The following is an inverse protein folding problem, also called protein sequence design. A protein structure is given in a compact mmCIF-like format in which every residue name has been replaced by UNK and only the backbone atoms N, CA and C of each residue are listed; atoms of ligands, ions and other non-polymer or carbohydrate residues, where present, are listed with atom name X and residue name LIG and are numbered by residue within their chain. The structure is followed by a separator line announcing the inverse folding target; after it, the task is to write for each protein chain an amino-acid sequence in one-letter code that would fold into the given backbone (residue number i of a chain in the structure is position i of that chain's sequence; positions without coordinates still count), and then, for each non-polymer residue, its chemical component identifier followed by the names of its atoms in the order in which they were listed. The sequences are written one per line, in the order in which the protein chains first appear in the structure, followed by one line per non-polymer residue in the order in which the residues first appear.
data_IF_010453333272
#
_entry.id   IF_010453333272
#
_cell.length_a   1.000
_cell.length_b   1.000
_cell.length_c   1.000
_cell.angle_alpha   90.00
_cell.angle_beta   90.00
_cell.angle_gamma   90.00
#
_symmetry.space_group_name_H-M   'P 1'
#
loop_
_entity.id
_entity.type
_entity.pdbx_description
1 polymer ?
#
# COMPACT_ATOMS: atom_id res chain seq x y z
N UNK A 1 -9.80 14.21 -5.23
CA UNK A 1 -10.77 14.31 -3.79
C UNK A 1 -10.91 13.18 -3.30
N UNK A 2 -10.82 13.32 -2.16
CA UNK A 2 -10.33 11.96 -0.87
C UNK A 2 -12.20 10.95 -1.49
N UNK A 3 -12.18 9.82 -1.94
CA UNK A 3 -13.51 9.27 -1.78
C UNK A 3 -14.14 9.54 -0.58
N UNK A 4 -15.34 10.28 -0.20
CA UNK A 4 -15.61 10.03 1.46
C UNK A 4 -16.23 8.48 1.67
N UNK A 5 -15.88 8.87 3.10
CA UNK A 5 -15.81 7.53 3.66
C UNK A 5 -17.32 7.19 3.72
N UNK A 6 -17.57 5.93 2.86
CA UNK A 6 -19.21 5.64 2.62
C UNK A 6 -19.45 5.24 3.91
N UNK A 7 -20.91 5.23 4.31
CA UNK A 7 -21.57 5.45 5.47
C UNK A 7 -22.59 4.31 4.50
N UNK A 8 -22.78 3.24 5.47
CA UNK A 8 -23.36 2.13 5.52
C UNK A 8 -24.60 2.22 6.33
N UNK A 9 -25.70 1.52 6.32
CA UNK A 9 -26.96 2.02 7.32
C UNK A 9 -26.85 0.16 8.22
N UNK A 10 -26.55 0.73 9.45
CA UNK A 10 -26.67 -0.08 10.56
C UNK A 10 -27.23 -0.44 11.24
N UNK A 11 -27.76 -1.69 11.83
CA UNK A 11 -28.80 -2.21 12.81
C UNK A 11 -27.78 -2.90 13.72
N UNK A 12 -27.53 -1.70 15.25
CA UNK A 12 -27.33 -2.46 16.23
C UNK A 12 -28.40 -4.04 17.05
N UNK A 13 -27.46 -5.04 17.49
CA UNK A 13 -28.32 -5.72 17.92
C UNK A 13 -28.80 -4.73 19.24
N UNK A 14 -30.42 -5.14 19.19
CA UNK A 14 -31.49 -4.31 20.45
C UNK A 14 -31.72 -2.84 20.25
N UNK A 15 -31.32 -2.01 19.27
CA UNK A 15 -31.79 -1.33 18.69
C UNK A 15 -32.85 -0.87 17.71
N UNK A 16 -34.08 -0.04 17.48
CA UNK A 16 -35.04 -0.48 16.57
C UNK A 16 -34.46 0.12 15.39
N UNK A 17 -33.79 0.84 15.55
CA UNK A 17 -33.91 1.70 14.35
C UNK A 17 -32.14 1.69 13.57
N UNK A 18 -32.24 1.29 11.94
CA UNK A 18 -30.81 1.55 11.69
C UNK A 18 -30.18 2.69 11.13
N UNK A 19 -29.28 2.98 11.79
CA UNK A 19 -28.31 4.17 11.94
C UNK A 19 -27.12 4.36 10.40
N UNK A 20 -26.85 5.09 10.21
CA UNK A 20 -25.60 5.56 9.09
C UNK A 20 -24.63 5.18 10.28
N UNK A 21 -23.23 4.50 10.02
CA UNK A 21 -22.37 4.35 10.93
C UNK A 21 -21.31 4.42 9.64
N UNK A 22 -20.34 5.07 9.67
CA UNK A 22 -19.05 5.34 8.95
C UNK A 22 -18.12 3.85 8.69
N UNK A 23 -17.24 3.87 7.92
CA UNK A 23 -16.42 2.89 7.14
C UNK A 23 -15.73 1.95 8.88
N UNK A 24 -16.02 2.63 9.97
CA UNK A 24 -15.39 2.19 11.24
C UNK A 24 -15.90 0.43 11.23
N UNK A 25 -17.39 0.34 10.87
CA UNK A 25 -17.68 -1.02 10.71
C UNK A 25 -16.67 -2.14 9.80
N UNK A 26 -16.12 -1.73 8.93
CA UNK A 26 -15.35 -2.23 8.47
C UNK A 26 -14.31 -2.61 8.78
N UNK A 27 -13.87 -1.65 9.27
CA UNK A 27 -12.47 -1.51 10.24
C UNK A 27 -12.42 -2.83 11.39
N UNK A 28 -13.67 -3.04 11.89
CA UNK A 28 -13.79 -3.97 12.79
C UNK A 28 -13.70 -5.88 12.23
N UNK A 29 -14.31 -5.52 11.01
CA UNK A 29 -14.14 -6.72 10.29
C UNK A 29 -13.10 -6.87 9.22
N UNK A 30 -11.93 -6.38 9.76
CA UNK A 30 -10.22 -6.37 9.37
C UNK A 30 -10.34 -5.53 8.02
N UNK A 31 -11.43 -4.94 7.39
CA UNK A 31 -11.11 -4.86 6.27
C UNK A 31 -10.89 -3.16 6.32
N UNK A 32 -9.17 -2.54 5.78
CA UNK A 32 -8.87 -1.75 5.74
C UNK A 32 -8.77 -0.39 4.14
N UNK A 33 -8.58 0.21 4.01
CA UNK A 33 -8.80 1.12 2.81
C UNK A 33 -7.82 2.03 2.27
N UNK A 34 -6.85 1.94 1.72
CA UNK A 34 -6.04 3.12 1.06
C UNK A 34 -6.61 3.68 -0.23
N UNK A 35 -7.25 4.25 -0.16
CA UNK A 35 -8.30 4.99 -1.08
C UNK A 35 -7.73 6.15 -1.67
N UNK A 36 -6.29 7.08 -1.60
CA UNK A 36 -5.78 8.15 -1.76
C UNK A 36 -4.37 8.27 -1.47
N UNK A 37 -3.74 9.46 -2.18
CA UNK A 37 -2.69 9.37 -2.06
C UNK A 37 -2.52 9.27 -0.78
N UNK A 38 -0.74 8.62 -0.57
CA UNK A 38 0.12 8.43 0.75
C UNK A 38 0.58 9.58 1.48
N UNK A 39 0.14 9.44 2.05
CA UNK A 39 0.75 11.16 3.28
C UNK A 39 0.85 10.45 4.33
N UNK A 40 0.78 11.69 5.85
CA UNK A 40 1.20 11.38 6.89
C UNK A 40 -0.04 10.92 7.21
N UNK A 41 -1.20 11.65 7.23
CA UNK A 41 -2.62 11.44 8.05
C UNK A 41 -3.03 10.25 7.64
N UNK A 42 -3.22 9.47 6.55
CA UNK A 42 -3.88 7.82 5.90
C UNK A 42 -2.64 7.04 6.63
N UNK A 43 -1.25 6.95 6.64
CA UNK A 43 -0.35 6.48 7.28
C UNK A 43 -0.82 6.45 8.76
N UNK A 44 -0.85 7.17 9.56
CA UNK A 44 -0.89 7.32 10.68
C UNK A 44 -2.13 6.63 11.52
N UNK A 45 -3.22 6.41 10.37
CA UNK A 45 -4.66 5.66 10.46
C UNK A 45 -4.61 4.17 10.07
N UNK A 46 -3.65 4.03 9.03
CA UNK A 46 -3.93 2.20 9.06
C UNK A 46 -2.70 1.85 9.98
N UNK A 47 -1.50 2.52 10.16
CA UNK A 47 -0.78 2.29 10.95
C UNK A 47 -1.62 1.77 12.33
N UNK A 48 -2.27 2.58 13.18
CA UNK A 48 -2.64 2.83 14.32
C UNK A 48 -3.72 1.56 14.12
N UNK A 49 -4.60 1.38 13.04
CA UNK A 49 -5.71 0.63 13.02
C UNK A 49 -5.09 -1.00 12.82
N UNK A 50 -3.55 -1.35 12.31
CA UNK A 50 -3.28 -2.59 12.06
C UNK A 50 -2.71 -3.22 13.55
N UNK A 51 -2.08 -2.04 13.92
CA UNK A 51 -1.57 -2.43 15.41
C UNK A 51 -2.88 -2.74 16.48
N UNK A 52 -4.05 -1.95 16.19
CA UNK A 52 -5.12 -2.44 17.08
C UNK A 52 -5.48 -3.60 17.07
N UNK A 53 -5.96 -3.98 15.91
CA UNK A 53 -6.66 -5.13 15.11
C UNK A 53 -5.82 -6.29 15.70
N UNK A 54 -4.47 -6.26 15.42
CA UNK A 54 -3.56 -7.20 15.91
C UNK A 54 -3.57 -7.63 17.34
N UNK A 55 -3.44 -6.34 18.02
CA UNK A 55 -3.68 -6.83 19.48
C UNK A 55 -5.05 -7.21 20.01
N UNK A 56 -6.28 -6.80 19.34
CA UNK A 56 -7.27 -7.24 19.74
C UNK A 56 -7.71 -9.06 19.54
N UNK A 57 -7.03 -9.11 18.16
CA UNK A 57 -6.64 -11.01 18.15
C UNK A 57 -5.99 -10.92 17.01
N UNK A 58 -5.26 -11.66 17.34
CA UNK A 58 -3.58 -11.91 16.21
C UNK A 58 -3.62 -13.46 15.37
N UNK A 59 -5.03 -14.13 15.59
CA UNK A 59 -5.44 -15.29 14.60
C UNK A 59 -5.74 -14.74 13.64
N UNK A 60 -6.70 -13.70 13.46
CA UNK A 60 -7.54 -13.46 12.18
C UNK A 60 -6.62 -11.97 11.39
N UNK A 61 -6.71 -12.55 9.99
CA UNK A 61 -6.21 -11.72 8.87
C UNK A 61 -6.57 -10.24 9.03
N UNK A 62 -5.84 -9.95 8.10
CA UNK A 62 -6.14 -8.25 8.11
C UNK A 62 -6.20 -8.34 6.08
N UNK A 63 -7.08 -6.79 6.07
CA UNK A 63 -7.36 -7.18 4.42
C UNK A 63 -7.29 -5.81 4.37
N UNK A 64 -6.00 -5.89 3.50
CA UNK A 64 -6.01 -3.85 2.97
C UNK A 64 -6.07 -3.52 1.80
N UNK A 65 -7.23 -3.20 1.26
CA UNK A 65 -7.85 -3.00 -0.30
C UNK A 65 -7.30 -1.52 -0.61
N UNK A 66 -6.06 -1.44 -1.71
CA UNK A 66 -5.62 -0.02 -2.30
C UNK A 66 -6.13 0.07 -3.53
N UNK A 67 -6.46 1.39 -3.50
CA UNK A 67 -6.48 2.13 -5.07
C UNK A 67 -6.03 3.38 -5.07
N UNK A 68 -4.58 3.40 -4.74
CA UNK A 68 -3.65 4.93 -4.62
C UNK A 68 -2.74 4.85 -5.94
N UNK A 69 -2.17 6.51 -6.00
CA UNK A 69 -1.29 6.70 -7.07
C UNK A 69 -0.23 6.98 -6.68
N UNK A 70 -0.09 6.26 -5.25
CA UNK A 70 1.28 6.33 -4.57
C UNK A 70 1.17 8.09 -3.65
N UNK A 71 2.58 8.30 -3.00
CA UNK A 71 2.32 9.69 -2.58
C UNK A 71 4.16 9.37 -1.76
N UNK A 72 3.70 10.25 -0.62
CA UNK A 72 5.50 10.00 0.06
C UNK A 72 5.86 8.81 0.66
N UNK A 73 7.40 8.55 0.38
CA UNK A 73 8.09 7.61 0.69
C UNK A 73 8.24 6.67 2.31
N UNK A 74 8.29 7.97 2.95
CA UNK A 74 8.35 7.45 4.32
C UNK A 74 7.46 7.00 5.11
N UNK A 75 5.81 7.70 5.05
CA UNK A 75 4.76 7.29 4.78
C UNK A 75 4.30 5.74 4.53
N UNK A 76 4.58 5.85 3.23
CA UNK A 76 4.63 4.14 2.72
C UNK A 76 5.51 3.41 2.98
N UNK A 77 7.12 3.54 3.67
CA UNK A 77 7.19 2.36 4.61
C UNK A 77 6.95 2.23 5.20
N UNK A 78 6.59 3.48 6.29
CA UNK A 78 5.80 3.14 7.75
C UNK A 78 4.41 2.04 7.69
N UNK A 79 3.76 2.00 6.30
CA UNK A 79 3.10 1.17 6.46
C UNK A 79 3.42 -0.41 6.04
N UNK A 80 4.56 -0.30 4.86
CA UNK A 80 4.78 -1.55 4.66
C UNK A 80 5.59 -2.24 5.95
N UNK A 81 6.39 -1.83 7.02
CA UNK A 81 7.07 -2.54 7.78
C UNK A 81 6.00 -2.42 8.71
N UNK A 82 4.78 -2.25 9.20
CA UNK A 82 4.08 -2.46 10.41
C UNK A 82 2.91 -3.45 9.46
N UNK A 83 2.87 -3.46 8.41
CA UNK A 83 2.18 -4.84 7.82
C UNK A 83 3.31 -6.25 8.17
N UNK A 84 4.75 -6.03 7.91
CA UNK A 84 5.39 -6.89 8.68
C UNK A 84 5.98 -7.19 9.62
N UNK A 85 5.65 -6.20 10.86
CA UNK A 85 5.72 -6.60 12.19
C UNK A 85 4.10 -7.14 12.97
N UNK A 86 3.09 -6.67 12.66
CA UNK A 86 2.20 -7.12 13.00
C UNK A 86 2.12 -8.84 13.00
N UNK A 87 1.46 -9.49 13.77
CA UNK A 87 1.26 -10.95 14.14
C UNK A 87 0.12 -11.51 12.76
N UNK A 88 -0.80 -10.78 12.09
CA UNK A 88 -2.19 -11.68 11.64
C UNK A 88 -1.15 -10.93 9.98
N UNK A 89 -1.42 -12.23 9.25
CA UNK A 89 -0.96 -11.98 7.71
C UNK A 89 -1.98 -10.95 7.46
N UNK A 90 -1.06 -9.95 6.29
CA UNK A 90 -2.05 -8.80 5.60
C UNK A 90 -1.88 -9.56 4.37
N UNK A 91 -3.30 -9.21 3.80
CA UNK A 91 -3.60 -9.84 1.96
C UNK A 91 -3.96 -8.37 1.53
N UNK A 92 -3.14 -7.79 0.82
CA UNK A 92 -3.61 -6.83 0.31
C UNK A 92 -4.03 -7.13 -1.17
N UNK A 93 -5.43 -6.16 -1.66
CA UNK A 93 -5.97 -6.28 -2.61
C UNK A 93 -5.91 -5.02 -3.20
N UNK A 94 -5.66 -4.89 -4.44
CA UNK A 94 -5.61 -3.79 -5.50
C UNK A 94 -6.93 -3.86 -6.14
N UNK A 95 -7.63 -2.54 -5.69
CA UNK A 95 -8.73 -1.78 -6.82
C UNK A 95 -8.70 -0.73 -7.79
N UNK A 96 -8.21 -0.98 -8.97
CA UNK A 96 -8.37 0.10 -9.79
C UNK A 96 -6.58 0.53 -9.91
N UNK A 97 -5.93 1.05 -9.20
CA UNK A 97 -4.47 1.46 -9.42
C UNK A 97 -3.80 1.35 -7.81
N UNK A 98 -3.02 0.75 -8.37
CA UNK A 98 -1.66 0.48 -7.10
C UNK A 98 -0.29 1.29 -7.87
N UNK A 99 -0.26 2.46 -7.93
CA UNK A 99 0.75 3.09 -8.76
C UNK A 99 1.88 3.86 -7.53
N UNK A 100 3.49 3.26 -7.66
CA UNK A 100 4.53 4.46 -6.73
C UNK A 100 4.29 3.41 -5.39
N UNK A 101 4.46 3.99 -4.38
CA UNK A 101 4.37 3.84 -2.84
C UNK A 101 3.03 2.93 -3.20
N UNK A 102 2.30 3.29 -3.50
CA UNK A 102 1.03 2.39 -3.61
C UNK A 102 1.06 1.01 -4.13
N UNK A 103 1.92 0.87 -5.17
CA UNK A 103 2.33 -0.77 -5.26
C UNK A 103 3.16 -1.50 -4.41
N UNK A 104 4.34 -0.38 -3.66
CA UNK A 104 5.14 -0.46 -2.60
C UNK A 104 4.43 -1.19 -1.77
N UNK A 105 3.28 -0.71 -1.37
CA UNK A 105 2.77 -1.01 -0.07
C UNK A 105 1.86 -2.74 -0.51
N UNK A 106 1.11 -2.30 -1.39
CA UNK A 106 0.66 -3.62 -2.24
C UNK A 106 1.51 -5.08 -1.95
N UNK A 107 2.79 -4.98 -1.99
CA UNK A 107 3.80 -6.24 -2.47
C UNK A 107 4.19 -6.36 -1.37
N UNK A 108 3.80 -5.66 -0.11
CA UNK A 108 3.87 -6.18 1.31
C UNK A 108 3.53 -7.51 2.26
N UNK A 109 1.85 -7.54 1.28
CA UNK A 109 1.15 -8.52 2.05
C UNK A 109 1.01 -9.84 0.69
N UNK A 110 0.30 -10.70 0.81
CA UNK A 110 -0.02 -11.65 -0.10
C UNK A 110 -1.36 -10.59 -1.02
N UNK A 111 -1.05 -10.98 -2.21
CA UNK A 111 -1.76 -10.33 -3.16
C UNK A 111 -2.67 -11.04 -4.01
N UNK A 112 -3.96 -10.40 -3.60
CA UNK A 112 -4.97 -10.72 -4.69
C UNK A 112 -5.12 -9.36 -5.71
N UNK A 113 -5.45 -9.19 -7.28
CA UNK A 113 -5.89 -8.12 -7.71
C UNK A 113 -7.14 -8.41 -8.54
N UNK A 114 -8.03 -7.79 -8.58
CA UNK A 114 -9.17 -7.72 -10.22
C UNK A 114 -8.71 -7.55 -11.39
N UNK A 115 -9.38 -8.41 -12.69
CA UNK A 115 -8.91 -8.51 -13.33
C UNK A 115 -8.87 -6.86 -14.40
N UNK A 116 -9.14 -6.29 -13.74
CA UNK A 116 -9.29 -4.29 -14.44
C UNK A 116 -8.43 -3.67 -13.67
N UNK A 117 -7.21 -3.65 -13.25
CA UNK A 117 -6.19 -2.66 -12.53
C UNK A 117 -5.40 -2.36 -13.62
N UNK A 118 -4.23 -1.75 -13.26
CA UNK A 118 -3.16 -1.42 -13.01
C UNK A 118 -2.18 -1.29 -11.83
N UNK A 119 -1.13 -1.51 -11.89
CA UNK A 119 0.19 -1.48 -11.08
C UNK A 119 1.08 -0.70 -11.99
N UNK A 120 1.86 0.54 -11.15
CA UNK A 120 3.34 0.79 -11.62
C UNK A 120 4.21 0.96 -10.95
N UNK A 121 4.95 0.75 -11.19
CA UNK A 121 6.17 1.13 -10.30
C UNK A 121 7.54 1.77 -11.16
N UNK A 122 7.88 2.68 -10.41
CA UNK A 122 9.10 3.78 -10.76
C UNK A 122 9.93 4.20 -9.41
N UNK A 123 11.05 4.53 -9.55
CA UNK A 123 11.90 4.91 -9.11
C UNK A 123 11.39 6.19 -8.01
N UNK A 124 11.62 5.97 -6.87
CA UNK A 124 11.94 7.63 -5.62
C UNK A 124 11.57 9.02 -6.29
N UNK A 125 10.87 9.85 -6.23
CA UNK A 125 11.38 11.23 -6.92
C UNK A 125 11.13 12.04 -5.68
N UNK A 126 12.19 12.74 -5.79
CA UNK A 126 12.30 14.05 -4.89
C UNK A 126 11.88 15.01 -5.69
N UNK A 127 10.91 16.68 -5.05
CA UNK A 127 10.65 17.57 -5.66
C UNK A 127 12.28 18.33 -4.81
N UNK A 128 12.31 18.95 -5.96
CA UNK A 128 13.69 20.08 -5.86
C UNK A 128 13.27 21.23 -4.99
N UNK A 129 14.12 21.11 -3.71
CA UNK A 129 13.45 22.84 -2.87
C UNK A 129 14.88 23.38 -2.98
N UNK A 130 15.32 24.67 -2.47
CA UNK A 130 16.23 25.35 -2.15
C UNK A 130 16.94 25.02 -1.30
N UNK A 131 17.98 24.49 -0.85
CA UNK A 131 18.46 23.97 0.23
C UNK A 131 20.35 24.62 0.16
N UNK A 132 20.99 24.28 1.33
CA UNK A 132 22.08 24.64 1.62
C UNK A 132 23.22 23.46 0.49
N UNK A 133 24.16 23.63 -0.46
CA UNK A 133 24.41 22.47 -1.12
C UNK A 133 25.27 21.50 -0.11
N UNK A 134 25.67 21.22 1.26
CA UNK A 134 26.10 19.87 1.84
C UNK A 134 24.40 19.42 2.12
N UNK A 135 23.32 20.13 2.76
CA UNK A 135 22.03 19.46 2.53
C UNK A 135 21.75 18.56 1.73
N UNK A 136 21.84 19.40 0.49
CA UNK A 136 21.47 18.76 -1.07
C UNK A 136 22.14 17.51 -0.99
N UNK A 137 23.56 17.03 -0.47
CA UNK A 137 24.39 16.13 -0.90
C UNK A 137 23.86 15.20 0.25
N UNK A 138 23.55 15.18 1.14
CA UNK A 138 23.22 14.52 2.18
C UNK A 138 21.80 13.66 1.40
N UNK A 139 20.51 14.68 1.33
CA UNK A 139 19.35 14.25 0.90
C UNK A 139 19.57 13.31 0.21
N UNK A 140 20.41 13.32 -1.14
CA UNK A 140 20.51 12.56 -2.12
C UNK A 140 21.12 11.74 -2.08
N UNK A 141 22.06 11.37 -1.19
CA UNK A 141 22.00 10.65 -0.52
C UNK A 141 21.42 8.95 0.57
N UNK A 142 20.43 9.83 1.00
CA UNK A 142 19.55 9.10 1.87
C UNK A 142 18.07 8.50 0.99
N UNK A 143 17.98 9.49 -0.27
CA UNK A 143 17.72 9.55 -1.24
C UNK A 143 17.66 7.70 -2.25
N UNK A 144 19.14 8.24 -2.44
CA UNK A 144 19.89 6.51 -2.66
C UNK A 144 19.78 5.41 -2.23
N UNK A 145 19.95 5.27 -0.92
CA UNK A 145 19.19 4.61 -0.14
C UNK A 145 18.16 4.15 0.11
N UNK A 146 17.22 5.03 -0.15
CA UNK A 146 15.78 4.32 0.02
C UNK A 146 15.22 3.74 -1.29
N UNK A 147 16.23 4.09 -2.26
CA UNK A 147 15.78 3.61 -3.79
C UNK A 147 16.60 2.04 -3.69
N UNK A 148 17.46 2.19 -3.16
CA UNK A 148 18.11 0.13 -3.06
C UNK A 148 17.14 0.02 -2.08
N UNK A 149 16.86 -0.27 -1.38
CA UNK A 149 15.79 -0.86 -0.16
C UNK A 149 14.70 -1.27 -0.80
N UNK A 150 14.13 -0.04 -1.60
CA UNK A 150 12.48 -0.17 -2.44
C UNK A 150 13.29 -1.28 -3.35
N UNK A 151 13.91 -1.29 -3.92
CA UNK A 151 14.49 -2.18 -5.19
C UNK A 151 14.78 -3.74 -4.86
N UNK A 152 15.33 -3.72 -3.44
CA UNK A 152 15.77 -4.89 -2.89
C UNK A 152 14.32 -5.62 -2.32
N UNK A 153 13.40 -5.07 -1.85
CA UNK A 153 12.03 -5.37 -1.63
C UNK A 153 11.26 -5.90 -2.81
N UNK A 154 11.29 -5.18 -3.59
CA UNK A 154 10.59 -6.28 -5.55
C UNK A 154 11.43 -7.12 -5.41
N UNK A 155 13.31 -7.21 -5.50
CA UNK A 155 13.48 -8.10 -6.00
C UNK A 155 13.24 -9.20 -5.10
N UNK A 156 13.06 -8.69 -3.82
CA UNK A 156 12.86 -9.87 -2.54
C UNK A 156 11.38 -10.92 -3.26
N UNK A 157 10.56 -10.00 -3.85
CA UNK A 157 9.50 -10.36 -3.64
C UNK A 157 8.91 -11.16 -5.00
N UNK A 158 9.78 -10.49 -6.20
CA UNK A 158 9.41 -10.94 -7.76
C UNK A 158 10.24 -12.04 -8.18
N UNK A 159 11.46 -12.37 -6.92
CA UNK A 159 12.42 -13.40 -7.59
C UNK A 159 13.56 -12.33 -8.30
N UNK A 160 13.25 -11.76 -8.95
CA UNK A 160 13.77 -10.82 -10.29
C UNK A 160 15.39 -10.41 -9.41
N UNK A 161 16.73 -10.30 -10.46
CA UNK A 161 17.69 -9.75 -9.70
C UNK A 161 17.53 -8.13 -9.93
N UNK A 162 18.54 -7.69 -8.48
CA UNK A 162 18.29 -6.40 -8.41
C UNK A 162 18.77 -5.20 -9.53
N UNK A 163 19.36 -6.04 -10.55
CA UNK A 163 20.03 -5.15 -11.71
C UNK A 163 18.71 -4.86 -12.70
N UNK A 164 17.97 -6.29 -12.93
CA UNK A 164 16.22 -6.24 -13.54
C UNK A 164 15.54 -5.15 -13.16
N UNK A 165 15.28 -5.34 -11.76
CA UNK A 165 14.27 -4.35 -11.31
C UNK A 165 14.64 -3.06 -11.28
N UNK A 166 15.89 -2.33 -10.69
CA UNK A 166 16.24 -0.95 -11.02
C UNK A 166 16.39 -0.68 -12.11
N UNK A 167 16.69 -1.19 -13.09
CA UNK A 167 16.60 -0.68 -14.48
C UNK A 167 15.03 -0.79 -14.90
N UNK A 168 14.17 -1.57 -14.43
CA UNK A 168 12.72 -1.23 -14.51
C UNK A 168 12.30 -0.18 -14.18
N UNK A 169 12.53 0.56 -12.79
CA UNK A 169 12.15 1.41 -12.32
C UNK A 169 12.70 2.40 -12.62
N UNK A 170 13.74 2.93 -13.84
CA UNK A 170 14.37 4.28 -14.60
C UNK A 170 13.05 4.61 -14.85
N UNK A 171 11.88 4.58 -15.18
CA UNK A 171 11.07 4.73 -15.92
C UNK A 171 9.71 4.10 -15.76
N UNK A 172 8.50 4.70 -15.74
CA UNK A 172 7.15 4.52 -15.28
C UNK A 172 6.39 3.05 -16.07
N UNK A 173 6.89 2.23 -15.09
CA UNK A 173 6.24 1.21 -15.95
C UNK A 173 4.79 0.64 -15.27
N UNK A 174 3.72 0.69 -16.63
CA UNK A 174 2.63 0.51 -15.98
C UNK A 174 2.27 -1.48 -16.43
N UNK A 175 1.79 -2.00 -15.60
CA UNK A 175 1.51 -3.27 -15.81
C UNK A 175 -0.15 -3.37 -15.49
N UNK A 176 -0.74 -4.34 -16.93
CA UNK A 176 -1.90 -4.86 -15.90
C UNK A 176 -1.99 -5.81 -15.55
N UNK A 177 -3.45 -6.77 -14.82
CA UNK A 177 -3.29 -7.87 -14.14
C UNK A 177 -2.20 -8.83 -14.12
N UNK A 178 -2.28 -9.58 -15.36
CA UNK A 178 -1.48 -10.05 -15.72
C UNK A 178 0.16 -10.05 -16.16
N UNK A 179 0.36 -8.94 -16.79
CA UNK A 179 1.37 -8.47 -17.18
C UNK A 179 2.18 -7.98 -15.15
N UNK A 180 1.35 -8.13 -13.91
CA UNK A 180 2.03 -7.70 -13.06
C UNK A 180 1.85 -8.85 -11.81
N UNK A 181 1.21 -9.99 -12.48
CA UNK A 181 1.38 -11.97 -12.22
C UNK A 181 2.50 -12.29 -12.66
N UNK A 182 3.21 -12.16 -14.03
CA UNK A 182 3.66 -12.67 -14.96
C UNK A 182 5.29 -12.05 -14.26
N UNK A 183 5.32 -10.46 -13.82
CA UNK A 183 5.94 -10.30 -13.73
C UNK A 183 6.81 -10.66 -12.00
N UNK A 184 5.63 -10.83 -11.10
CA UNK A 184 5.58 -11.39 -9.80
C UNK A 184 5.30 -10.76 -8.56
N UNK A 185 4.70 -9.82 -9.04
CA UNK A 185 3.98 -8.34 -8.18
C UNK A 185 3.12 -8.43 -7.43
N UNK A 186 2.12 -10.08 -8.25
CA UNK A 186 1.37 -9.87 -7.70
C UNK A 186 0.95 -11.62 -7.98
N UNK A 187 0.36 -12.09 -6.50
CA UNK A 187 0.04 -13.58 -6.56
C UNK A 187 -1.05 -14.31 -7.23
N UNK A 188 -2.03 -13.53 -7.07
CA UNK A 188 -3.73 -14.06 -7.91
C UNK A 188 -3.88 -13.43 -8.44
N UNK A 189 -4.40 -13.58 -9.79
CA UNK A 189 -5.46 -12.55 -10.11
C UNK A 189 -6.85 -13.57 -10.24
N UNK A 190 -7.81 -12.49 -9.50
CA UNK A 190 -9.48 -12.54 -9.50
C UNK A 190 -10.33 -13.11 -10.50
N UNK A 191 -9.87 -13.66 -11.16
CA UNK A 191 -11.01 -14.40 -12.47
C UNK A 191 -12.63 -15.08 -12.10
N UNK A 192 -13.55 -13.81 -12.28
CA UNK A 192 -14.92 -13.97 -12.09
C UNK A 192 -15.22 -15.41 -13.03
#
# INVERSE_FOLDING_TARGET
MPIGVPKVPFRSPGEGDASWVDVNRLYRERLLFLGQAVDSEISNQLIGLMIYLSIEDDNKDLYLFINSPGGWVIPGVAIYDTMQFVRPDVHTICMGLAASMGSFILVGGEILIFTIIRVMIHQPASSFYEAQTGEFILEAEELLKLRETITRVYGQKTGKSLWVVSEDMERDVFMSATEAQAYGIVDLVAVK
#
